data_IF_071111854812
#
_entry.id   IF_071111854812
#
_cell.length_a   1.000
_cell.length_b   1.000
_cell.length_c   1.000
_cell.angle_alpha   90.00
_cell.angle_beta   90.00
_cell.angle_gamma   90.00
#
_symmetry.space_group_name_H-M   'P 1'
#
loop_
_entity.id
_entity.type
_entity.pdbx_description
1 polymer ?
#
# COMPACT_ATOMS: atom_id res chain seq x y z
N UNK A 1 -8.07 -4.04 -13.78
CA UNK A 1 -6.76 -3.69 -14.20
C UNK A 1 -5.64 -3.91 -12.79
N UNK A 2 -5.80 -3.10 -11.35
CA UNK A 2 -4.73 -3.26 -10.48
C UNK A 2 -4.95 -4.69 -9.96
N UNK A 3 -6.24 -5.32 -9.92
CA UNK A 3 -6.17 -6.84 -9.21
C UNK A 3 -5.49 -8.04 -10.23
N UNK A 4 -5.17 -7.50 -11.25
CA UNK A 4 -4.54 -8.78 -11.97
C UNK A 4 -3.13 -8.07 -11.99
N UNK A 5 -2.78 -6.91 -12.43
CA UNK A 5 -1.12 -7.07 -11.72
C UNK A 5 -0.69 -7.47 -10.44
N UNK A 6 -1.57 -6.85 -9.43
CA UNK A 6 -1.21 -7.82 -7.62
C UNK A 6 -1.15 -9.37 -8.00
N UNK A 7 -2.33 -9.97 -8.32
CA UNK A 7 -2.61 -11.91 -8.64
C UNK A 7 -1.46 -12.28 -9.40
N UNK A 8 -1.01 -11.44 -10.60
CA UNK A 8 0.09 -11.95 -11.59
C UNK A 8 1.32 -11.90 -10.80
N UNK A 9 1.74 -10.73 -9.97
CA UNK A 9 2.86 -10.63 -9.27
C UNK A 9 3.02 -11.50 -8.16
N UNK A 10 2.12 -11.33 -7.07
CA UNK A 10 1.98 -12.51 -5.95
C UNK A 10 2.01 -13.84 -6.43
N UNK A 11 1.22 -14.10 -7.62
CA UNK A 11 1.73 -15.27 -7.66
C UNK A 11 3.35 -15.57 -8.45
N UNK A 12 3.64 -14.89 -9.08
CA UNK A 12 5.49 -15.15 -9.71
C UNK A 12 6.20 -14.93 -8.48
N UNK A 13 6.03 -13.90 -7.89
CA UNK A 13 6.80 -13.81 -6.70
C UNK A 13 6.27 -13.69 -5.24
N UNK A 14 5.48 -14.36 -4.56
CA UNK A 14 5.08 -14.27 -3.33
C UNK A 14 5.79 -13.27 -2.20
N UNK A 15 6.80 -13.74 -2.47
CA UNK A 15 7.65 -12.76 -1.23
C UNK A 15 7.72 -11.37 -1.88
N UNK A 16 7.13 -10.65 -2.70
CA UNK A 16 7.29 -9.32 -3.34
C UNK A 16 6.37 -8.45 -2.35
N UNK A 17 7.01 -7.01 -2.17
CA UNK A 17 6.30 -6.22 -2.09
C UNK A 17 5.84 -4.84 -2.29
N UNK A 18 4.85 -4.52 -2.29
CA UNK A 18 4.33 -3.67 -3.36
C UNK A 18 3.51 -2.50 -2.90
N UNK A 19 4.32 -0.79 -3.02
CA UNK A 19 3.33 0.38 -2.83
C UNK A 19 2.62 0.90 -4.05
N UNK A 20 1.81 1.12 -3.43
CA UNK A 20 0.56 1.87 -4.14
C UNK A 20 0.38 3.20 -3.95
N UNK A 21 0.78 4.10 -4.96
CA UNK A 21 0.53 6.02 -4.34
C UNK A 21 -0.60 6.16 -4.99
N UNK A 22 -1.59 6.97 -4.26
CA UNK A 22 -3.00 7.64 -4.66
C UNK A 22 -2.74 8.60 -4.19
N UNK A 23 -3.76 9.20 -4.99
CA UNK A 23 -4.52 10.95 -4.71
C UNK A 23 -4.83 11.29 -3.41
N UNK A 24 -5.80 10.82 -3.19
CA UNK A 24 -6.45 11.29 -1.95
C UNK A 24 -6.42 10.07 -0.69
N UNK A 25 -6.47 10.12 0.71
CA UNK A 25 -6.79 9.98 1.88
C UNK A 25 -7.62 8.92 1.80
N UNK A 26 -8.98 9.20 1.19
CA UNK A 26 -10.36 8.34 1.51
C UNK A 26 -9.59 7.15 0.28
N UNK A 27 -9.24 7.11 -0.92
CA UNK A 27 -8.78 6.35 -1.74
C UNK A 27 -7.81 5.35 -1.20
N UNK A 28 -6.86 5.78 -0.26
CA UNK A 28 -5.74 5.11 0.29
C UNK A 28 -6.62 3.93 1.28
N UNK A 29 -7.13 4.77 2.05
CA UNK A 29 -8.12 3.87 2.79
C UNK A 29 -9.04 2.79 2.22
N UNK A 30 -9.82 3.25 1.35
CA UNK A 30 -11.42 2.45 0.67
C UNK A 30 -10.04 1.29 0.28
N UNK A 31 -9.15 1.86 -0.97
CA UNK A 31 -8.35 0.45 -1.88
C UNK A 31 -7.52 -0.49 -1.07
N UNK A 32 -7.04 0.18 0.57
CA UNK A 32 -6.49 -1.26 1.08
C UNK A 32 -7.66 -2.08 2.13
N UNK A 33 -8.47 -1.17 2.05
CA UNK A 33 -9.81 -2.28 2.64
C UNK A 33 -10.32 -2.83 1.85
N UNK A 34 -10.71 -2.36 0.33
CA UNK A 34 -10.80 -3.53 -0.72
C UNK A 34 -10.29 -4.46 -1.09
N UNK A 35 -8.57 -4.53 -0.95
CA UNK A 35 -8.22 -5.45 -1.57
C UNK A 35 -7.85 -6.34 -0.61
N UNK A 36 -8.14 -6.11 0.80
CA UNK A 36 -8.02 -7.09 2.03
C UNK A 36 -9.29 -7.91 2.05
N UNK A 37 -10.29 -7.57 1.72
CA UNK A 37 -11.83 -8.55 1.43
C UNK A 37 -11.72 -8.79 0.04
N UNK A 38 -11.21 -8.88 -0.92
CA UNK A 38 -10.68 -9.55 -2.21
C UNK A 38 -9.55 -10.88 -2.08
N UNK A 39 -8.79 -10.62 -0.90
CA UNK A 39 -8.29 -11.49 -0.60
C UNK A 39 -6.71 -12.08 -1.64
N UNK A 40 -6.99 -10.86 -2.65
CA UNK A 40 -5.66 -11.08 -3.75
C UNK A 40 -4.19 -11.87 -3.06
N UNK A 41 -3.73 -11.29 -1.83
CA UNK A 41 -2.73 -11.09 -1.34
C UNK A 41 -2.79 -12.17 0.07
N UNK A 42 -3.31 -13.08 0.56
CA UNK A 42 -3.99 -14.02 1.58
C UNK A 42 -2.71 -14.90 1.49
N UNK A 43 -2.06 -15.26 2.38
CA UNK A 43 -1.60 -16.55 2.56
C UNK A 43 -2.41 -17.11 3.34
N UNK A 44 -2.17 -18.53 2.97
CA UNK A 44 -3.01 -19.54 3.12
C UNK A 44 -3.53 -20.08 5.04
N UNK A 45 -2.31 -19.46 5.56
CA UNK A 45 -1.98 -19.74 7.19
C UNK A 45 -2.24 -18.44 8.09
N UNK A 46 -2.39 -17.40 7.60
CA UNK A 46 -3.36 -15.80 8.02
C UNK A 46 -4.00 -15.21 8.25
N UNK A 47 -3.86 -14.82 9.03
CA UNK A 47 -5.81 -14.11 9.49
C UNK A 47 -5.39 -12.51 9.58
N UNK A 48 -3.74 -12.08 9.32
CA UNK A 48 -3.81 -10.83 9.88
C UNK A 48 -4.26 -10.17 8.17
N UNK A 49 -4.75 -8.84 8.22
CA UNK A 49 -4.52 -7.85 6.69
C UNK A 49 -3.35 -7.93 6.16
N UNK A 50 -2.87 -8.32 4.80
CA UNK A 50 -1.85 -8.34 4.18
C UNK A 50 -1.45 -6.70 3.64
N UNK A 51 -2.77 -6.04 3.38
CA UNK A 51 -2.64 -4.50 2.87
C UNK A 51 -2.49 -3.85 3.97
N UNK A 52 -2.25 -2.83 4.19
CA UNK A 52 -1.84 -1.53 4.96
C UNK A 52 -1.78 -0.11 3.86
N UNK A 53 -1.93 1.22 4.59
CA UNK A 53 -2.08 2.27 4.56
C UNK A 53 -1.29 2.99 5.10
N UNK A 54 -1.07 4.54 4.38
CA UNK A 54 -0.46 5.34 4.61
C UNK A 54 -1.49 6.91 4.53
N UNK A 55 -1.30 7.75 5.36
CA UNK A 55 -1.83 8.81 4.89
C UNK A 55 -1.37 9.87 5.48
N UNK A 56 -0.63 11.28 4.83
CA UNK A 56 -0.58 12.74 5.56
C UNK A 56 -0.73 12.73 7.01
N UNK A 57 0.32 12.74 8.26
CA UNK A 57 0.11 12.98 9.09
C UNK A 57 -0.96 14.19 9.80
N UNK A 58 -2.02 14.31 10.41
CA UNK A 58 -2.34 16.01 10.80
C UNK A 58 -1.85 16.13 11.88
N UNK A 59 -1.47 17.19 12.20
CA UNK A 59 -0.90 18.14 13.43
C UNK A 59 -1.98 18.35 14.73
N UNK A 60 -3.20 18.29 14.09
CA UNK A 60 -4.53 18.68 15.36
C UNK A 60 -5.73 17.14 15.46
N UNK A 61 -5.37 16.65 16.43
CA UNK A 61 -5.71 16.15 17.06
C UNK A 61 -7.12 15.19 16.68
N UNK A 62 -7.36 13.75 16.48
CA UNK A 62 -8.41 13.63 16.57
C UNK A 62 -9.91 13.98 15.42
N UNK A 63 -10.38 13.37 14.10
CA UNK A 63 -10.20 11.91 14.19
C UNK A 63 -10.56 11.65 12.43
N UNK A 64 -9.30 11.56 11.57
CA UNK A 64 -9.40 11.27 10.13
C UNK A 64 -7.92 11.37 10.07
N UNK A 65 -6.68 11.40 10.13
CA UNK A 65 -5.34 10.84 9.87
C UNK A 65 -4.52 10.39 11.28
N UNK A 66 -3.61 9.31 10.38
CA UNK A 66 -2.73 8.66 11.17
C UNK A 66 -1.25 9.48 12.36
N UNK A 67 -1.49 9.63 13.20
CA UNK A 67 -0.41 9.41 13.74
C UNK A 67 1.18 9.37 13.15
N UNK A 68 2.51 10.01 13.62
CA UNK A 68 3.47 9.37 13.45
C UNK A 68 4.21 8.23 13.63
N UNK A 69 3.76 8.18 15.20
CA UNK A 69 3.95 5.96 15.63
C UNK A 69 3.01 5.42 14.96
N UNK A 70 1.69 5.60 14.46
CA UNK A 70 0.85 4.50 13.41
C UNK A 70 1.80 4.49 12.50
N UNK A 71 1.95 5.56 11.64
CA UNK A 71 2.60 5.51 10.36
C UNK A 71 4.18 4.97 10.10
N UNK A 72 5.40 4.79 11.67
CA UNK A 72 6.00 4.30 11.62
C UNK A 72 5.83 2.58 11.82
N UNK A 73 4.89 2.29 12.76
CA UNK A 73 4.54 0.88 12.68
C UNK A 73 3.89 0.76 11.64
N UNK A 74 3.08 0.73 10.93
CA UNK A 74 2.91 0.50 9.39
C UNK A 74 4.02 0.27 8.60
N UNK A 75 5.21 1.31 8.14
CA UNK A 75 6.38 0.54 7.92
C UNK A 75 7.20 -0.29 7.94
N UNK A 76 7.65 -0.42 9.43
CA UNK A 76 7.97 -1.15 10.30
C UNK A 76 7.34 -3.08 9.83
N UNK A 77 6.07 -3.18 10.09
CA UNK A 77 5.55 -3.92 9.26
C UNK A 77 5.56 -4.47 8.29
N UNK A 78 5.23 -3.58 6.96
CA UNK A 78 5.99 -3.83 5.74
C UNK A 78 7.38 -4.15 5.29
N UNK A 79 8.05 -3.47 6.07
CA UNK A 79 9.38 -3.50 6.05
C UNK A 79 9.62 -4.88 6.56
N UNK A 80 9.47 -5.77 7.19
CA UNK A 80 9.25 -7.18 8.10
C UNK A 80 8.46 -8.06 6.98
N UNK A 81 7.59 -7.59 6.50
CA UNK A 81 6.85 -8.47 5.39
C UNK A 81 5.63 -8.94 6.25
N UNK A 82 5.07 -8.56 7.07
CA UNK A 82 4.05 -8.69 8.13
C UNK A 82 2.65 -8.18 6.76
N UNK A 83 3.21 -6.80 6.17
CA UNK A 83 2.38 -6.12 5.57
C UNK A 83 3.21 -6.09 3.63
N UNK A 84 2.01 -6.78 3.02
CA UNK A 84 2.64 -7.14 1.47
C UNK A 84 2.50 -6.00 0.56
N UNK A 85 1.27 -5.45 1.06
CA UNK A 85 1.37 -3.78 0.25
C UNK A 85 1.07 -2.98 1.17
N UNK A 86 1.19 -1.62 0.74
CA UNK A 86 1.54 -0.21 1.07
C UNK A 86 0.67 0.44 0.27
N UNK A 87 -0.55 0.98 0.68
CA UNK A 87 -1.19 1.94 -0.18
C UNK A 87 -1.25 3.37 0.51
N UNK A 88 -0.42 4.36 -0.04
CA UNK A 88 0.17 5.42 0.05
C UNK A 88 -0.46 6.72 0.00
N UNK A 89 -0.91 8.17 0.30
CA UNK A 89 -0.74 9.11 -0.49
C UNK A 89 1.00 9.77 -1.32
N UNK A 90 0.70 10.75 -1.95
CA UNK A 90 1.96 11.21 -2.79
C UNK A 90 2.57 12.16 -1.65
N UNK A 91 1.78 12.61 -0.68
CA UNK A 91 2.70 13.60 0.59
C UNK A 91 3.00 12.61 1.67
N UNK A 92 2.97 10.99 1.76
CA UNK A 92 3.10 10.30 2.75
C UNK A 92 4.88 9.70 1.75
N UNK A 93 5.22 9.87 0.61
CA UNK A 93 6.06 10.07 0.02
C UNK A 93 7.33 10.46 0.36
N UNK A 94 7.45 10.86 0.96
CA UNK A 94 8.55 11.68 1.72
C UNK A 94 8.86 11.41 3.04
N UNK A 95 10.23 10.33 3.02
CA UNK A 95 10.87 10.20 4.55
C UNK A 95 9.89 8.33 4.90
N UNK A 96 9.57 7.57 3.41
CA UNK A 96 9.31 6.35 3.39
C UNK A 96 10.90 5.46 3.16
N UNK A 97 11.44 5.14 3.96
CA UNK A 97 12.46 3.97 3.90
C UNK A 97 11.76 2.69 3.40
N UNK A 98 11.83 2.71 2.12
CA UNK A 98 11.12 1.34 1.55
C UNK A 98 11.94 0.75 0.33
N UNK A 99 12.91 0.46 0.99
CA UNK A 99 14.37 -0.30 0.32
C UNK A 99 13.86 -1.79 0.13
N UNK A 100 13.19 -2.01 0.55
CA UNK A 100 12.50 -3.80 0.34
C UNK A 100 11.68 -4.01 -0.62
N UNK A 101 11.15 -2.59 -1.76
CA UNK A 101 9.19 -2.34 -2.24
C UNK A 101 10.33 -2.73 -3.79
N UNK A 102 9.91 -3.91 -4.24
CA UNK A 102 9.77 -4.60 -5.86
C UNK A 102 8.99 -3.85 -6.64
N UNK A 103 7.92 -3.52 -6.56
CA UNK A 103 6.70 -3.41 -7.34
C UNK A 103 6.44 -1.69 -6.41
N UNK A 104 6.14 -0.37 -7.14
CA UNK A 104 5.73 0.68 -7.46
C UNK A 104 4.62 0.73 -8.78
N UNK A 105 3.19 0.88 -7.90
CA UNK A 105 2.15 1.30 -8.77
C UNK A 105 1.88 2.98 -8.23
N UNK A 106 1.38 3.69 -9.06
CA UNK A 106 0.87 5.21 -8.99
C UNK A 106 -0.16 4.86 -9.60
N UNK A 107 -1.43 4.95 -8.60
CA UNK A 107 -3.35 4.75 -9.34
C UNK A 107 -3.58 6.21 -8.85
N UNK A 108 -3.74 7.27 -9.67
CA UNK A 108 -4.23 8.09 -10.22
C UNK A 108 -5.71 7.90 -11.01
N UNK A 109 -6.56 8.69 -10.03
CA UNK A 109 -7.95 8.83 -10.07
C UNK A 109 -8.39 9.92 -11.04
N UNK A 110 -7.71 10.19 -12.30
CA UNK A 110 -8.44 11.50 -12.88
C UNK A 110 -8.19 11.58 -14.24
N UNK A 111 -9.23 10.86 -14.65
CA UNK A 111 -9.79 10.87 -15.91
C UNK A 111 -9.09 10.21 -17.07
N UNK A 112 -7.77 9.62 -16.52
CA UNK A 112 -6.90 8.89 -17.77
C UNK A 112 -6.44 7.73 -17.43
N UNK A 113 -6.13 6.34 -17.87
CA UNK A 113 -6.38 5.22 -17.36
C UNK A 113 -4.67 4.81 -17.32
N UNK A 114 -4.05 6.04 -16.98
CA UNK A 114 -2.45 5.65 -16.61
C UNK A 114 -1.86 5.66 -15.33
N UNK A 115 -2.23 3.92 -15.10
CA UNK A 115 -1.51 3.29 -13.83
C UNK A 115 0.00 2.88 -14.28
N UNK A 116 0.56 4.17 -13.47
CA UNK A 116 2.64 4.12 -14.13
C UNK A 116 2.59 2.94 -13.15
N UNK A 117 3.49 1.58 -13.80
CA UNK A 117 3.88 0.57 -13.08
C UNK A 117 5.19 0.64 -13.23
N UNK A 118 6.01 0.49 -12.09
CA UNK A 118 7.74 0.81 -11.84
C UNK A 118 7.72 -0.55 -11.22
N UNK A 119 8.76 -1.32 -11.81
CA UNK A 119 9.53 -2.47 -11.18
C UNK A 119 10.72 -2.82 -10.68
N UNK A 120 11.33 -2.51 -9.81
CA UNK A 120 12.88 -2.76 -9.22
C UNK A 120 13.18 -4.25 -9.18
N UNK A 121 14.35 -4.30 -9.29
CA UNK A 121 15.01 -5.61 -9.90
C UNK A 121 15.15 -6.05 -8.32
#
# INVERSE_FOLDING_TARGET
MLHNILREQYAKSPSSKTIIFVTTRQLAIYLAHHLNIMGIIQEPDTTASAVGYITSANQSTSADGQTADEQRGMIDAFNQGHLKVLVATSVAEEGLDISACNLIIKYNNVGSEKTLIQRRG
#
